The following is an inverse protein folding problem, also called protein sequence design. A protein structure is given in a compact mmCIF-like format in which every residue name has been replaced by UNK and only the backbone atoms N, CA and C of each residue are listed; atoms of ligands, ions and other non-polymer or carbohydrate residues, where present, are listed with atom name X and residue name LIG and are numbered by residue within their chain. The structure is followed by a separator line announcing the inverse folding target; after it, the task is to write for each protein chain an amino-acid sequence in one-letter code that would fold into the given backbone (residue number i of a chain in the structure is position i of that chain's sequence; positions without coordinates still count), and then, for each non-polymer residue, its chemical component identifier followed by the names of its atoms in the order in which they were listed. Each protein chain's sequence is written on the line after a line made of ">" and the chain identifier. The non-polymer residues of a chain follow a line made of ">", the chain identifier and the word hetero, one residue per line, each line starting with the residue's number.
data_IF_264614412098
#
_entry.id   IF_264614412098
#
_cell.length_a   1.000
_cell.length_b   1.000
_cell.length_c   1.000
_cell.angle_alpha   90.00
_cell.angle_beta   90.00
_cell.angle_gamma   90.00
#
_symmetry.space_group_name_H-M   'P 1'
#
loop_
_entity.id
_entity.type
_entity.pdbx_description
1 polymer ?
#
# COMPACT_ATOMS: atom_id res chain seq x y z
N UNK A 1 4.52 -35.02 -20.23
CA UNK A 1 3.72 -35.57 -21.15
C UNK A 1 2.11 -35.66 -19.89
N UNK A 2 1.78 -36.63 -19.44
CA UNK A 2 0.59 -37.11 -19.19
C UNK A 2 0.80 -35.70 -17.95
N UNK A 3 1.30 -35.10 -17.18
CA UNK A 3 1.18 -33.99 -16.01
C UNK A 3 0.92 -33.13 -17.07
N UNK A 4 1.71 -32.62 -18.03
CA UNK A 4 1.06 -31.45 -19.01
C UNK A 4 -0.03 -31.87 -19.78
N UNK A 5 -0.45 -32.62 -19.91
CA UNK A 5 -2.04 -32.78 -20.62
C UNK A 5 -3.41 -32.44 -19.22
N UNK A 6 -2.72 -33.06 -18.21
CA UNK A 6 -3.57 -33.02 -17.04
C UNK A 6 -3.61 -31.11 -16.94
N UNK A 7 -2.67 -30.90 -16.43
CA UNK A 7 -2.46 -29.24 -16.98
C UNK A 7 -3.39 -28.13 -17.86
N UNK A 8 -3.05 -28.97 -18.94
CA UNK A 8 -3.68 -28.06 -20.07
C UNK A 8 -5.51 -28.20 -19.88
N UNK A 9 -5.94 -29.64 -19.74
CA UNK A 9 -7.43 -29.64 -19.50
C UNK A 9 -7.71 -28.99 -17.96
N UNK A 10 -6.72 -29.01 -17.55
CA UNK A 10 -7.55 -27.69 -15.89
C UNK A 10 -7.61 -26.73 -16.78
N UNK A 11 -6.69 -26.35 -17.37
CA UNK A 11 -6.60 -24.72 -17.98
C UNK A 11 -8.02 -24.51 -18.58
N UNK A 12 -8.01 -25.80 -19.11
CA UNK A 12 -9.22 -25.44 -20.39
C UNK A 12 -10.82 -24.99 -19.43
N UNK A 13 -10.63 -25.83 -18.46
CA UNK A 13 -12.00 -26.21 -17.73
C UNK A 13 -11.94 -24.93 -17.25
N UNK A 14 -11.03 -24.09 -16.46
CA UNK A 14 -11.28 -23.10 -15.86
C UNK A 14 -11.49 -21.91 -16.83
N UNK A 15 -11.13 -21.91 -18.12
CA UNK A 15 -11.42 -20.98 -19.12
C UNK A 15 -12.69 -20.96 -19.56
N UNK A 16 -13.80 -22.11 -19.50
CA UNK A 16 -14.93 -22.24 -19.90
C UNK A 16 -15.74 -21.78 -18.52
N UNK A 17 -15.51 -22.13 -17.76
CA UNK A 17 -16.21 -22.13 -16.58
C UNK A 17 -16.01 -21.18 -16.07
N UNK A 18 -14.97 -19.74 -15.91
CA UNK A 18 -14.63 -18.32 -15.25
C UNK A 18 -14.89 -17.23 -16.28
N UNK A 19 -14.42 -17.88 -17.71
CA UNK A 19 -14.66 -17.29 -18.80
C UNK A 19 -16.18 -16.13 -18.98
N UNK A 20 -17.14 -17.14 -19.01
CA UNK A 20 -19.01 -17.07 -19.07
C UNK A 20 -18.91 -15.80 -17.73
N UNK A 21 -18.87 -15.98 -16.46
CA UNK A 21 -19.10 -15.56 -15.55
C UNK A 21 -18.39 -13.97 -15.63
N UNK A 22 -16.96 -14.52 -16.34
CA UNK A 22 -16.11 -12.41 -16.53
C UNK A 22 -17.21 -12.29 -17.23
N UNK A 23 -17.48 -12.76 -18.03
CA UNK A 23 -18.37 -11.82 -19.08
C UNK A 23 -19.51 -11.20 -18.88
N UNK A 24 -20.31 -12.19 -18.35
CA UNK A 24 -21.79 -12.13 -17.86
C UNK A 24 -22.28 -11.29 -16.26
N UNK A 25 -21.17 -11.19 -15.44
CA UNK A 25 -20.91 -10.98 -14.04
C UNK A 25 -20.14 -9.81 -13.38
N UNK A 26 -21.01 -8.27 -13.46
CA UNK A 26 -19.72 -7.33 -12.88
C UNK A 26 -19.76 -7.23 -11.24
N UNK A 27 -20.76 -7.90 -10.74
CA UNK A 27 -20.12 -8.22 -9.53
C UNK A 27 -18.60 -9.34 -9.59
N UNK A 28 -18.93 -10.25 -10.19
CA UNK A 28 -18.09 -11.21 -9.99
C UNK A 28 -16.61 -10.76 -10.72
N UNK A 29 -16.62 -10.15 -11.55
CA UNK A 29 -15.51 -9.33 -12.12
C UNK A 29 -14.90 -7.96 -10.91
N UNK A 30 -15.51 -7.33 -9.96
CA UNK A 30 -15.30 -6.73 -9.07
C UNK A 30 -14.84 -7.57 -8.30
N UNK A 31 -14.84 -8.69 -8.00
CA UNK A 31 -14.38 -9.43 -6.81
C UNK A 31 -13.31 -9.60 -7.24
N UNK A 32 -13.16 -10.39 -8.46
CA UNK A 32 -12.07 -10.64 -8.64
C UNK A 32 -10.91 -9.78 -9.09
N UNK A 33 -11.23 -8.83 -9.32
CA UNK A 33 -10.15 -7.82 -9.69
C UNK A 33 -9.78 -7.17 -7.91
N UNK A 34 -11.09 -7.70 -6.95
CA UNK A 34 -10.18 -6.65 -5.71
C UNK A 34 -9.44 -7.75 -5.37
N UNK A 35 -9.71 -8.67 -5.07
CA UNK A 35 -8.92 -10.35 -4.44
C UNK A 35 -7.54 -9.92 -4.99
N UNK A 36 -7.12 -10.06 -6.86
CA UNK A 36 -6.02 -9.60 -7.09
C UNK A 36 -5.56 -8.65 -6.59
N UNK A 37 -6.09 -7.41 -6.29
CA UNK A 37 -5.05 -6.42 -6.23
C UNK A 37 -5.16 -6.66 -4.59
N UNK A 38 -5.71 -6.70 -4.12
CA UNK A 38 -4.73 -7.38 -2.71
C UNK A 38 -3.51 -8.39 -2.47
N UNK A 39 -4.12 -9.43 -3.93
CA UNK A 39 -2.49 -10.18 -3.60
C UNK A 39 -1.39 -9.38 -3.89
N UNK A 40 -1.93 -8.17 -4.98
CA UNK A 40 -0.60 -7.37 -5.60
C UNK A 40 0.22 -6.55 -4.42
N UNK A 41 -0.86 -6.13 -3.43
CA UNK A 41 -0.75 -5.08 -2.02
C UNK A 41 -0.20 -6.03 -0.97
N UNK A 42 -0.03 -7.33 -0.83
CA UNK A 42 0.67 -7.79 0.10
C UNK A 42 2.04 -8.38 -0.52
N UNK A 43 2.24 -8.86 -1.91
CA UNK A 43 3.23 -9.30 -2.65
C UNK A 43 4.81 -7.98 -3.14
N UNK A 44 3.66 -7.13 -3.15
CA UNK A 44 4.41 -5.35 -2.92
C UNK A 44 5.06 -5.40 -1.73
N UNK A 45 4.16 -5.10 -0.52
CA UNK A 45 4.41 -5.11 0.62
C UNK A 45 6.08 -6.04 1.47
N UNK A 46 5.49 -7.59 0.58
CA UNK A 46 6.98 -8.49 1.30
C UNK A 46 7.94 -8.33 -0.31
N UNK A 47 8.12 -8.00 -1.57
CA UNK A 47 8.80 -7.55 -2.18
C UNK A 47 10.02 -6.28 -1.97
N UNK A 48 9.33 -5.03 -1.53
CA UNK A 48 9.32 -4.35 -0.93
C UNK A 48 10.50 -4.21 0.23
N UNK A 49 9.79 -5.21 1.16
CA UNK A 49 10.97 -5.24 2.50
C UNK A 49 11.68 -5.99 2.40
N UNK A 50 11.89 -6.87 1.54
CA UNK A 50 13.14 -8.00 1.05
C UNK A 50 14.24 -6.53 0.68
N UNK A 51 13.60 -5.89 -0.31
CA UNK A 51 14.16 -5.13 -1.45
C UNK A 51 15.17 -4.04 0.03
N UNK A 52 14.04 -3.89 0.86
CA UNK A 52 14.86 -2.47 1.83
C UNK A 52 15.38 -3.27 3.19
N UNK A 53 15.71 -4.91 2.92
CA UNK A 53 16.49 -4.87 4.12
C UNK A 53 18.56 -4.46 3.67
N UNK A 54 18.91 -4.42 2.94
CA UNK A 54 20.38 -3.71 2.90
C UNK A 54 20.05 -2.02 3.14
N UNK A 55 19.08 -1.92 3.05
CA UNK A 55 18.63 0.22 3.42
C UNK A 55 18.77 0.54 4.87
N UNK A 56 18.37 -1.15 5.56
CA UNK A 56 18.38 -0.99 6.78
C UNK A 56 16.91 0.02 7.26
N UNK A 57 16.95 0.73 8.34
CA UNK A 57 15.42 1.71 8.68
C UNK A 57 15.39 2.43 8.07
N UNK A 58 14.57 3.35 7.38
CA UNK A 58 14.54 4.63 7.14
C UNK A 58 13.27 4.63 6.37
N UNK A 59 12.56 6.17 5.88
CA UNK A 59 11.72 6.43 5.09
C UNK A 59 11.50 6.20 3.76
N UNK A 60 12.53 6.12 3.27
CA UNK A 60 12.78 6.30 1.66
C UNK A 60 12.67 4.95 1.27
N UNK A 61 12.60 4.01 1.83
CA UNK A 61 12.43 2.22 1.97
C UNK A 61 11.19 2.34 0.98
N UNK A 62 9.84 2.94 1.39
CA UNK A 62 8.69 3.06 0.48
C UNK A 62 8.70 3.07 -0.63
N UNK A 63 9.91 3.71 -1.21
CA UNK A 63 10.05 3.64 -2.48
C UNK A 63 9.66 2.24 -3.53
N UNK A 64 10.56 1.37 -2.82
CA UNK A 64 10.75 -0.17 -3.19
C UNK A 64 9.43 -0.64 -2.98
N UNK A 65 8.54 -0.68 -2.13
CA UNK A 65 7.44 -1.18 -1.74
C UNK A 65 6.39 -0.31 -3.00
N UNK A 66 6.16 0.89 -3.05
CA UNK A 66 5.45 1.60 -4.23
C UNK A 66 5.49 1.43 -5.44
N UNK A 67 7.20 0.89 -5.84
CA UNK A 67 7.25 1.12 -7.18
C UNK A 67 7.04 -0.22 -7.84
N UNK A 68 7.11 -1.12 -6.86
CA UNK A 68 6.69 -2.67 -7.02
C UNK A 68 5.30 -2.90 -7.28
N UNK A 69 4.66 -1.84 -5.97
CA UNK A 69 3.17 -2.01 -6.06
C UNK A 69 2.45 -1.19 -7.65
N UNK A 70 2.69 -0.50 -7.68
CA UNK A 70 2.33 0.45 -9.29
C UNK A 70 2.96 -0.73 -10.22
N UNK A 71 3.67 -1.52 -10.27
CA UNK A 71 4.16 -2.47 -11.56
C UNK A 71 3.07 -3.47 -11.65
N UNK A 72 2.75 -4.13 -10.14
CA UNK A 72 1.97 -5.21 -10.19
C UNK A 72 0.32 -4.78 -10.13
N UNK A 73 -0.29 -3.78 -10.63
CA UNK A 73 -1.41 -2.79 -10.49
C UNK A 73 -1.60 -2.32 -11.96
N UNK A 74 -0.90 -2.75 -12.98
CA UNK A 74 -0.55 -2.25 -14.23
C UNK A 74 -1.82 -2.32 -14.94
N UNK A 75 -2.75 -4.26 -14.59
CA UNK A 75 -3.42 -4.30 -15.29
C UNK A 75 -4.87 -3.55 -14.78
N UNK A 76 -4.77 -3.24 -13.52
CA UNK A 76 -6.09 -2.47 -13.12
C UNK A 76 -6.98 -1.55 -13.94
N UNK A 77 -5.85 -0.79 -14.95
CA UNK A 77 -6.68 0.32 -15.97
C UNK A 77 -7.38 1.05 -15.46
N UNK A 78 -6.49 1.56 -13.90
CA UNK A 78 -6.92 2.88 -13.53
C UNK A 78 -6.50 4.02 -13.55
N UNK A 79 -6.90 5.24 -14.18
CA UNK A 79 -5.78 6.25 -13.99
C UNK A 79 -6.45 7.55 -13.36
N UNK A 80 -5.06 7.89 -13.09
CA UNK A 80 -5.14 9.14 -12.12
C UNK A 80 -4.89 10.34 -12.54
N UNK A 81 -5.68 11.42 -12.16
CA UNK A 81 -5.60 12.98 -11.80
C UNK A 81 -4.92 13.70 -10.97
N UNK A 82 -3.70 13.85 -11.37
CA UNK A 82 -2.95 14.81 -10.13
C UNK A 82 -2.86 16.02 -10.22
N UNK A 83 -3.51 17.31 -9.27
CA UNK A 83 -3.58 18.29 -9.74
C UNK A 83 -2.71 18.88 -7.96
N UNK A 84 -2.48 20.84 -8.54
CA UNK A 84 -2.11 20.97 -7.72
C UNK A 84 -0.41 19.84 -6.76
N UNK A 85 0.57 19.43 -7.88
CA UNK A 85 1.49 18.71 -7.59
C UNK A 85 2.82 19.35 -7.17
N UNK A 86 2.71 20.63 -7.48
CA UNK A 86 3.76 21.75 -6.82
C UNK A 86 3.27 21.87 -5.16
N UNK A 87 2.34 21.96 -4.86
CA UNK A 87 2.29 21.81 -3.23
C UNK A 87 3.11 20.82 -2.80
N UNK A 88 3.19 19.67 -3.03
CA UNK A 88 4.43 18.78 -2.58
C UNK A 88 5.12 18.29 -3.03
N UNK A 89 5.99 18.93 -3.87
CA UNK A 89 7.02 19.93 -4.18
C UNK A 89 7.59 20.35 -3.56
N UNK A 90 8.30 20.49 -2.01
CA UNK A 90 8.70 21.78 -1.26
C UNK A 90 9.45 21.16 -0.80
N UNK A 91 10.73 21.37 -0.46
CA UNK A 91 12.25 21.29 0.29
C UNK A 91 11.44 20.71 2.08
N UNK A 92 10.74 21.60 2.35
CA UNK A 92 10.23 21.45 3.82
C UNK A 92 9.58 20.08 3.99
N UNK A 93 9.37 19.95 5.70
CA UNK A 93 8.29 19.39 5.84
C UNK A 93 7.58 19.80 6.26
N UNK A 94 6.17 18.61 5.67
CA UNK A 94 4.86 18.87 5.72
C UNK A 94 3.91 17.65 6.65
N UNK A 95 3.01 18.26 6.55
CA UNK A 95 1.53 17.17 6.97
C UNK A 95 0.67 17.07 5.87
N UNK A 96 0.52 15.38 5.30
CA UNK A 96 -0.37 15.34 4.20
C UNK A 96 -1.75 15.05 5.35
N UNK A 97 -2.84 15.34 5.24
CA UNK A 97 -4.20 14.76 5.88
C UNK A 97 -4.73 14.04 4.17
N UNK A 98 -5.58 13.00 4.42
CA UNK A 98 -5.81 12.04 3.57
C UNK A 98 -6.83 11.53 3.89
N UNK A 99 -8.19 11.29 3.68
CA UNK A 99 -9.53 10.74 3.37
C UNK A 99 -9.01 9.35 3.63
N UNK A 100 -9.53 8.05 4.19
CA UNK A 100 -9.27 6.79 3.80
C UNK A 100 -10.95 6.44 3.48
N UNK A 101 -10.83 6.41 2.57
CA UNK A 101 -12.47 5.48 1.63
C UNK A 101 -12.06 4.20 1.23
N UNK A 102 -11.30 3.93 1.25
CA UNK A 102 -11.14 2.66 0.36
C UNK A 102 -9.54 2.15 0.52
N UNK A 103 -9.31 0.48 -0.23
CA UNK A 103 -8.07 0.07 -0.19
C UNK A 103 -7.47 0.86 -1.98
N UNK A 104 -8.25 1.05 -2.55
CA UNK A 104 -7.54 2.09 -3.82
C UNK A 104 -6.43 2.79 -3.75
N UNK A 105 -6.72 3.74 -2.58
CA UNK A 105 -6.15 5.07 -1.33
C UNK A 105 -4.94 4.48 -2.17
N UNK A 106 -4.78 3.66 -1.63
CA UNK A 106 -2.89 3.29 -1.32
C UNK A 106 -1.99 3.10 -2.51
N UNK A 107 -2.89 2.75 -4.00
CA UNK A 107 -2.21 2.87 -4.61
C UNK A 107 -2.37 4.29 -5.30
N UNK A 108 -3.22 5.30 -5.20
CA UNK A 108 -3.39 6.40 -5.33
C UNK A 108 -2.03 7.28 -3.99
N UNK A 109 -1.62 6.80 -3.39
CA UNK A 109 -0.85 7.20 -2.14
C UNK A 109 0.51 6.92 -3.11
N UNK A 110 1.03 6.10 -4.14
CA UNK A 110 2.14 5.75 -4.49
C UNK A 110 2.52 6.74 -5.42
N UNK A 111 1.37 7.38 -6.15
CA UNK A 111 2.11 8.77 -7.31
C UNK A 111 2.18 9.91 -6.53
N UNK A 112 2.03 10.20 -5.42
CA UNK A 112 1.71 11.55 -4.76
C UNK A 112 2.94 11.42 -3.31
N UNK A 113 3.45 10.22 -3.14
CA UNK A 113 4.34 9.82 -1.69
C UNK A 113 5.52 11.03 -2.01
N UNK A 114 5.89 11.82 -0.82
CA UNK A 114 6.99 12.33 -0.26
C UNK A 114 8.08 11.56 -0.26
N UNK A 115 9.41 12.06 -0.91
CA UNK A 115 10.51 11.31 -0.96
C UNK A 115 11.18 10.45 0.78
N UNK A 116 11.05 11.67 1.54
CA UNK A 116 11.30 11.30 2.72
C UNK A 116 9.53 11.34 3.51
N UNK A 117 9.01 10.19 3.63
CA UNK A 117 7.99 10.58 4.09
C UNK A 117 7.75 9.03 5.48
N UNK A 118 6.95 9.23 6.34
CA UNK A 118 6.32 8.64 7.59
C UNK A 118 5.27 8.45 7.65
N UNK A 119 4.76 7.40 7.57
CA UNK A 119 2.89 7.16 7.60
C UNK A 119 1.69 7.01 9.31
N UNK A 120 1.41 7.37 9.51
CA UNK A 120 0.68 7.14 10.72
C UNK A 120 -0.38 5.93 10.14
N UNK A 121 -0.04 4.70 10.91
CA UNK A 121 -0.68 3.50 10.83
C UNK A 121 -1.45 3.08 12.14
N UNK A 122 -2.73 2.09 12.07
CA UNK A 122 -3.70 2.26 13.12
C UNK A 122 -2.40 0.71 13.93
N UNK A 123 -2.33 0.65 15.10
CA UNK A 123 -1.73 0.41 16.02
C UNK A 123 -1.78 -1.43 15.47
N UNK A 124 -3.17 -1.84 15.72
CA UNK A 124 -3.35 -3.13 15.26
C UNK A 124 -2.59 -3.79 14.11
N UNK A 125 -2.44 -2.76 13.06
CA UNK A 125 -1.67 -3.71 11.45
C UNK A 125 -0.47 -3.62 12.44
N UNK A 126 0.24 -3.76 13.44
CA UNK A 126 1.46 -4.40 14.11
C UNK A 126 1.33 -6.23 14.30
N UNK A 127 0.26 -6.41 14.00
CA UNK A 127 0.42 -7.62 14.28
C UNK A 127 -0.35 -8.42 13.33
N UNK A 128 0.28 -7.44 11.94
CA UNK A 128 -0.08 -8.06 10.29
C UNK A 128 0.86 -8.82 9.70
N UNK A 129 1.27 -10.48 9.75
CA UNK A 129 2.50 -10.53 9.28
C UNK A 129 3.06 -10.15 8.02
N UNK A 130 4.31 -10.01 7.67
CA UNK A 130 5.02 -10.01 6.50
C UNK A 130 4.75 -7.72 6.40
N UNK A 131 3.51 -6.94 6.56
CA UNK A 131 3.32 -5.78 6.93
C UNK A 131 4.15 -5.63 7.69
N UNK A 132 4.00 -5.69 9.09
CA UNK A 132 4.33 -5.20 9.87
C UNK A 132 6.25 -5.06 9.88
N UNK A 133 7.17 -5.90 9.44
CA UNK A 133 8.49 -6.00 8.89
C UNK A 133 8.44 -4.71 7.76
N UNK A 134 7.84 -5.24 6.75
CA UNK A 134 7.71 -3.80 5.63
C UNK A 134 7.32 -2.43 6.11
N UNK A 135 6.54 -2.39 7.15
CA UNK A 135 6.36 -0.75 8.06
C UNK A 135 7.34 -0.35 8.99
N UNK A 136 8.17 -1.36 9.66
CA UNK A 136 8.93 -1.61 10.10
C UNK A 136 10.30 -0.74 10.09
N UNK A 137 10.68 -0.91 8.48
CA UNK A 137 12.04 -1.09 7.71
C UNK A 137 11.48 0.27 6.70
N UNK A 138 10.17 0.96 6.72
CA UNK A 138 9.94 1.95 6.19
C UNK A 138 9.49 2.94 7.47
N UNK A 139 9.47 2.93 8.73
CA UNK A 139 9.36 3.33 10.11
C UNK A 139 8.14 4.46 9.84
N UNK A 140 7.59 3.49 10.03
CA UNK A 140 5.79 3.73 10.03
C UNK A 140 5.98 3.89 11.52
N UNK A 141 4.92 5.10 12.02
CA UNK A 141 4.74 5.45 13.05
C UNK A 141 3.14 4.77 13.46
N UNK A 142 2.93 3.76 14.44
CA UNK A 142 1.56 3.15 14.76
C UNK A 142 0.98 3.75 16.04
N UNK A 143 -0.34 4.20 16.12
CA UNK A 143 -1.01 5.04 16.54
C UNK A 143 -2.38 4.09 17.07
N UNK A 144 -2.49 4.22 18.91
CA UNK A 144 -3.42 3.63 19.22
C UNK A 144 -4.58 4.67 19.77
N UNK A 145 -5.52 4.89 18.84
CA UNK A 145 -6.33 5.84 19.26
C UNK A 145 -7.62 5.53 20.59
N UNK A 146 -7.36 4.60 21.00
CA UNK A 146 -8.34 4.00 21.89
C UNK A 146 -7.76 4.54 23.30
N UNK A 147 -6.22 4.97 23.48
CA UNK A 147 -5.60 5.10 24.64
C UNK A 147 -4.88 6.22 24.71
N UNK A 148 -5.97 7.46 25.53
CA UNK A 148 -5.23 9.14 25.43
C UNK A 148 -3.63 9.34 25.48
N UNK A 149 -3.15 8.67 26.24
CA UNK A 149 -1.99 8.11 26.63
C UNK A 149 -0.73 7.97 25.32
N UNK A 150 -1.19 7.09 24.83
CA UNK A 150 -0.34 6.44 23.67
C UNK A 150 -0.35 7.05 22.26
N UNK A 151 -1.45 7.60 22.10
CA UNK A 151 -1.82 8.68 21.28
C UNK A 151 -1.01 9.86 21.10
N UNK A 152 -1.35 10.34 22.31
CA UNK A 152 0.03 11.19 22.58
C UNK A 152 1.06 11.04 22.37
N UNK A 153 1.59 10.30 22.69
CA UNK A 153 3.31 9.66 22.64
C UNK A 153 3.15 9.62 21.28
N UNK A 154 2.54 8.52 20.64
CA UNK A 154 2.20 8.58 18.66
C UNK A 154 2.73 9.79 18.47
N UNK A 155 1.95 11.13 18.65
CA UNK A 155 1.74 12.51 17.90
C UNK A 155 3.08 12.84 18.32
N UNK A 156 3.23 12.66 19.70
CA UNK A 156 5.26 13.21 20.02
C UNK A 156 6.00 12.94 18.93
N UNK A 157 6.17 11.44 18.77
CA UNK A 157 7.24 10.90 17.47
C UNK A 157 6.90 11.47 16.16
N UNK A 158 5.56 11.77 15.92
CA UNK A 158 5.47 12.53 14.65
C UNK A 158 5.88 13.82 14.31
N UNK A 159 6.01 14.58 15.56
CA UNK A 159 6.46 15.93 15.82
C UNK A 159 7.75 15.90 15.48
N UNK A 160 8.34 14.79 16.23
CA UNK A 160 9.95 14.97 16.50
C UNK A 160 10.49 14.42 14.81
N UNK A 161 9.34 13.50 13.75
CA UNK A 161 9.96 13.01 12.78
C UNK A 161 9.68 14.40 11.54
N UNK A 162 8.93 14.93 11.98
CA UNK A 162 8.26 16.34 11.45
C UNK A 162 9.63 17.26 11.43
N UNK A 163 10.31 17.38 12.54
CA UNK A 163 11.26 18.13 13.08
C UNK A 163 12.80 17.93 12.50
N UNK A 164 12.89 16.48 12.10
CA UNK A 164 13.99 15.91 11.14
C UNK A 164 13.75 16.27 9.97
N UNK A 165 13.19 16.95 9.23
CA UNK A 165 13.01 17.13 8.07
C UNK A 165 12.23 16.12 7.20
N UNK A 166 11.00 14.95 8.17
CA UNK A 166 10.72 13.92 7.67
C UNK A 166 8.97 14.38 7.35
N UNK A 167 8.42 14.44 6.26
CA UNK A 167 6.98 14.85 5.71
C UNK A 167 6.04 13.58 6.15
N UNK A 168 5.28 13.62 7.29
CA UNK A 168 3.94 13.03 7.67
C UNK A 168 2.85 12.92 7.16
N UNK A 169 2.44 11.60 6.89
CA UNK A 169 1.15 11.82 6.43
C UNK A 169 -0.02 10.93 7.34
N UNK A 170 -1.01 11.39 7.31
CA UNK A 170 -1.92 11.37 8.12
C UNK A 170 -3.06 10.80 7.53
N UNK A 171 -3.77 9.53 7.77
CA UNK A 171 -4.98 8.91 7.38
C UNK A 171 -5.90 9.35 8.01
N UNK A 172 -7.08 10.14 8.15
CA UNK A 172 -8.23 10.40 8.46
C UNK A 172 -9.44 9.94 8.06
N UNK A 173 -9.73 8.98 8.82
CA UNK A 173 -11.45 8.16 8.39
C UNK A 173 -12.50 9.21 8.20
N UNK A 174 -12.93 9.41 6.91
CA UNK A 174 -14.07 10.01 7.14
C UNK A 174 -14.92 9.39 8.17
#
# INVERSE_FOLDING_TARGET
>A
MWNEFIILNVMIFICIAFGPLWITSPKFRYYFKVILYTICLVTAGTVGACLSLPNGRTPKNHWHTFRTFQLLTFWCGISYEIRNRNFIEVDNSFIVVANHQTLLDVLTLTYVWPKNCVVLLKSSLKFMPGFNVCAYLCEAIFINRFSKVAAHKSVEKAISAVRNYVSLRIIAKS
#
